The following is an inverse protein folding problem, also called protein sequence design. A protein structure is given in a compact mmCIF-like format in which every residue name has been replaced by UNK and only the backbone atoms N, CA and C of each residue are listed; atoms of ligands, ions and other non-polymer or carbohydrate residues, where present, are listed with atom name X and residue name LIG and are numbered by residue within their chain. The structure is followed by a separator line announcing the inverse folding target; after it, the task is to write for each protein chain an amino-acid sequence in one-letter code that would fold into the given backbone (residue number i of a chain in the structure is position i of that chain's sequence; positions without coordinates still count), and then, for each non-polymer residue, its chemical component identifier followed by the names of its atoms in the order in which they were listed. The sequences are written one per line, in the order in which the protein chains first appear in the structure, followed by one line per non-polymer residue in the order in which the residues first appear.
data_IF_337466117337
#
_entry.id   IF_337466117337
#
_cell.length_a   1.000
_cell.length_b   1.000
_cell.length_c   1.000
_cell.angle_alpha   90.00
_cell.angle_beta   90.00
_cell.angle_gamma   90.00
#
_symmetry.space_group_name_H-M   'P 1'
#
loop_
_entity.id
_entity.type
_entity.pdbx_description
1 polymer ?
#
# COMPACT_ATOMS: atom_id res chain seq x y z
N UNK A 1 18.69 -1.52 -8.09
CA UNK A 1 18.87 -2.58 -7.07
C UNK A 1 18.06 -3.96 -7.32
N UNK A 2 18.71 -5.12 -7.42
CA UNK A 2 17.87 -6.12 -7.23
C UNK A 2 17.22 -6.82 -5.82
N UNK A 3 15.98 -7.03 -5.64
CA UNK A 3 15.63 -7.77 -4.42
C UNK A 3 14.70 -8.44 -4.77
N UNK A 4 15.09 -9.68 -3.85
CA UNK A 4 14.57 -11.10 -3.84
C UNK A 4 12.87 -10.59 -3.31
N UNK A 5 11.87 -10.83 -4.51
CA UNK A 5 10.70 -10.82 -4.21
C UNK A 5 9.87 -11.79 -3.51
N UNK A 6 9.16 -12.21 -2.45
CA UNK A 6 8.52 -12.79 -2.14
C UNK A 6 7.26 -12.35 -1.26
N UNK A 7 6.43 -13.17 -1.40
CA UNK A 7 5.28 -13.28 -0.47
C UNK A 7 5.36 -12.79 1.36
N UNK A 8 3.88 -12.04 1.34
CA UNK A 8 4.16 -11.28 2.93
C UNK A 8 5.60 -10.16 2.97
N UNK A 9 6.10 -9.78 1.80
CA UNK A 9 6.85 -8.34 2.05
C UNK A 9 6.15 -7.53 1.89
N UNK A 10 6.49 -6.53 1.95
CA UNK A 10 5.76 -5.05 1.84
C UNK A 10 6.84 -3.92 1.23
N UNK A 11 5.88 -3.39 0.52
CA UNK A 11 6.90 -2.21 -0.05
C UNK A 11 5.74 -1.18 -0.58
N UNK A 12 6.34 -0.25 -0.86
CA UNK A 12 5.22 0.94 -1.42
C UNK A 12 5.14 1.15 -3.33
N UNK A 13 4.25 1.68 -3.03
CA UNK A 13 3.97 1.89 -4.92
C UNK A 13 4.52 3.25 -5.20
N UNK A 14 4.45 3.47 -6.70
CA UNK A 14 4.62 4.92 -7.14
C UNK A 14 4.19 6.33 -6.35
N UNK A 15 2.91 5.74 -5.67
CA UNK A 15 2.11 7.02 -4.78
C UNK A 15 2.24 6.62 -3.76
N UNK A 16 3.63 6.32 -3.40
CA UNK A 16 4.20 6.28 -1.88
C UNK A 16 2.40 4.91 -0.94
N UNK A 17 2.10 4.39 -1.87
CA UNK A 17 1.09 3.64 -0.79
C UNK A 17 1.27 2.68 -0.81
N UNK A 18 1.22 1.97 0.59
CA UNK A 18 1.49 0.47 1.38
C UNK A 18 1.09 -0.93 0.64
N UNK A 19 1.92 -1.61 0.18
CA UNK A 19 1.40 -3.60 -0.42
C UNK A 19 1.71 -4.16 0.25
N UNK A 20 1.62 -5.21 0.09
CA UNK A 20 1.75 -6.31 0.74
C UNK A 20 1.34 -7.47 -0.73
N UNK A 21 2.93 -8.27 -0.44
CA UNK A 21 2.69 -9.23 -1.94
C UNK A 21 2.39 -10.23 -1.60
N UNK A 22 0.94 -10.82 -2.29
CA UNK A 22 0.08 -11.75 -2.05
C UNK A 22 0.67 -12.96 -2.51
N UNK A 23 1.23 -12.92 -4.10
CA UNK A 23 1.75 -14.14 -4.70
C UNK A 23 2.93 -13.11 -5.81
N UNK A 24 3.81 -14.16 -6.22
CA UNK A 24 4.52 -14.19 -7.52
C UNK A 24 4.28 -15.18 -8.69
N UNK A 25 4.39 -14.88 -9.40
CA UNK A 25 4.36 -15.74 -10.66
C UNK A 25 5.36 -15.34 -11.64
N UNK A 26 5.67 -16.13 -12.75
CA UNK A 26 6.56 -16.13 -13.63
C UNK A 26 7.28 -15.08 -14.03
N UNK A 27 5.85 -14.33 -14.71
CA UNK A 27 5.68 -13.11 -14.95
C UNK A 27 5.62 -11.51 -14.46
N UNK A 28 4.67 -12.08 -13.59
CA UNK A 28 3.82 -10.80 -12.48
C UNK A 28 3.98 -10.90 -11.03
N UNK A 29 3.68 -9.75 -10.61
CA UNK A 29 3.97 -9.60 -9.08
C UNK A 29 2.35 -9.55 -8.68
N UNK A 30 1.39 -10.07 -7.72
CA UNK A 30 0.34 -9.86 -7.51
C UNK A 30 0.49 -9.46 -5.93
N UNK A 31 -0.21 -8.13 -6.07
CA UNK A 31 0.11 -7.60 -4.43
C UNK A 31 -1.47 -7.01 -3.82
N UNK A 32 -1.48 -6.82 -2.64
CA UNK A 32 -3.22 -5.56 -2.00
C UNK A 32 -2.41 -4.58 -1.25
N UNK A 33 -3.28 -3.94 -1.38
CA UNK A 33 -3.75 -2.50 -0.99
C UNK A 33 -4.44 -2.51 0.46
N UNK A 34 -4.46 -1.70 1.19
CA UNK A 34 -4.97 -1.20 2.12
C UNK A 34 -6.44 -1.14 2.15
N UNK A 35 -6.76 -0.62 0.87
CA UNK A 35 -8.35 -0.97 -0.09
C UNK A 35 -8.81 -1.92 0.31
N UNK A 36 -7.82 -3.12 0.37
CA UNK A 36 -8.54 -4.96 0.47
C UNK A 36 -8.45 -5.56 -1.27
N UNK A 37 -7.87 -4.04 -2.01
CA UNK A 37 -8.24 -4.78 -3.28
C UNK A 37 -6.37 -5.49 -3.99
N UNK A 38 -6.60 -6.32 -4.68
CA UNK A 38 -5.80 -7.16 -5.53
C UNK A 38 -5.47 -7.18 -6.18
N UNK A 39 -4.10 -6.39 -6.68
CA UNK A 39 -3.92 -5.88 -8.12
C UNK A 39 -2.33 -7.04 -8.52
N UNK A 40 -2.13 -6.42 -10.15
CA UNK A 40 -1.29 -7.32 -10.79
C UNK A 40 -0.38 -6.31 -11.27
N UNK A 41 1.10 -6.74 -11.17
CA UNK A 41 1.86 -5.61 -12.40
C UNK A 41 2.76 -6.87 -13.26
N UNK A 42 3.28 -6.39 -13.53
CA UNK A 42 4.58 -7.24 -14.21
C UNK A 42 5.79 -7.15 -13.44
N UNK A 43 6.56 -7.94 -13.81
CA UNK A 43 7.76 -7.99 -12.46
C UNK A 43 8.65 -6.81 -13.39
N UNK A 44 8.48 -6.47 -14.30
CA UNK A 44 9.52 -5.16 -14.96
C UNK A 44 8.98 -3.65 -14.19
N UNK A 45 7.81 -3.58 -14.47
CA UNK A 45 7.53 -2.46 -13.74
C UNK A 45 6.99 -2.21 -12.01
N UNK A 46 7.22 -3.68 -11.41
CA UNK A 46 7.67 -3.65 -10.00
C UNK A 46 8.77 -3.04 -9.56
N UNK A 47 9.51 -3.82 -10.33
CA UNK A 47 11.33 -3.53 -10.30
C UNK A 47 11.30 -2.14 -10.42
N UNK A 48 10.71 -1.19 -11.24
CA UNK A 48 11.19 0.36 -11.21
C UNK A 48 10.18 1.08 -10.62
N UNK A 49 9.15 0.66 -10.30
CA UNK A 49 7.84 1.48 -9.39
C UNK A 49 7.51 1.02 -7.98
N UNK A 50 8.08 0.36 -7.59
CA UNK A 50 7.81 -0.37 -6.31
C UNK A 50 9.27 -0.09 -4.94
N UNK A 51 9.42 0.29 -3.78
CA UNK A 51 10.53 0.36 -2.79
C UNK A 51 9.73 -0.47 -1.89
N UNK A 52 10.88 -1.11 -1.51
CA UNK A 52 10.82 -2.28 0.21
C UNK A 52 10.97 -1.20 0.72
N UNK A 53 10.06 -1.80 1.45
CA UNK A 53 9.97 -0.76 3.04
C UNK A 53 10.07 -2.10 4.56
N UNK A 54 10.31 -1.54 5.26
CA UNK A 54 10.87 -2.66 6.51
C UNK A 54 9.10 -2.33 7.45
N UNK A 55 9.03 -3.89 8.55
CA UNK A 55 8.48 -3.60 8.66
C UNK A 55 7.46 -2.62 9.66
N UNK A 56 8.58 -1.82 10.48
CA UNK A 56 8.22 -0.49 11.12
C UNK A 56 7.85 0.26 10.64
N UNK A 57 8.46 0.60 9.25
CA UNK A 57 8.09 2.00 8.36
C UNK A 57 6.52 1.62 7.64
N UNK A 58 6.22 0.58 7.24
CA UNK A 58 4.45 -0.20 7.19
C UNK A 58 3.97 0.44 8.35
N UNK A 59 4.24 -0.09 9.60
CA UNK A 59 3.18 0.39 10.68
C UNK A 59 3.32 1.86 10.59
N UNK A 60 4.30 2.70 10.25
CA UNK A 60 4.13 4.01 10.65
C UNK A 60 3.50 4.65 9.60
N UNK A 61 3.15 4.44 8.39
CA UNK A 61 2.55 4.83 7.38
C UNK A 61 0.80 4.36 7.51
N UNK A 62 0.51 3.12 7.74
CA UNK A 62 -0.38 2.69 8.50
C UNK A 62 -1.22 3.49 9.53
N UNK A 63 -0.61 3.90 10.67
CA UNK A 63 -1.09 4.64 11.37
C UNK A 63 -1.59 6.05 10.66
N UNK A 64 -0.45 6.63 10.04
CA UNK A 64 -0.90 8.21 9.53
C UNK A 64 -2.31 7.99 8.26
N UNK A 65 -2.21 6.84 7.76
CA UNK A 65 -3.66 6.81 6.62
C UNK A 65 -4.73 6.82 7.54
N UNK A 66 -4.85 5.91 9.24
CA UNK A 66 -5.85 6.04 9.49
C UNK A 66 -6.20 7.03 10.44
N UNK A 67 -5.36 7.92 10.70
CA UNK A 67 -5.36 8.73 11.40
C UNK A 67 -5.76 10.16 10.18
N UNK A 68 -5.74 9.71 9.27
CA UNK A 68 -5.80 11.03 7.80
C UNK A 68 -7.48 10.53 7.58
N UNK A 69 -7.86 9.31 7.63
CA UNK A 69 -8.87 8.43 7.23
C UNK A 69 -10.08 9.00 8.55
N UNK A 70 -9.61 9.15 10.11
CA UNK A 70 -10.29 9.65 10.93
C UNK A 70 -10.59 11.24 11.03
N UNK A 71 -10.13 11.61 10.38
CA UNK A 71 -10.04 13.34 10.59
C UNK A 71 -10.67 13.68 9.17
N UNK A 72 -10.47 13.38 8.34
CA UNK A 72 -11.94 13.06 7.45
C UNK A 72 -13.42 12.93 7.94
N UNK A 73 -13.55 11.36 8.57
CA UNK A 73 -14.75 11.17 8.92
C UNK A 73 -14.99 12.52 10.02
N UNK A 74 -14.36 13.05 11.07
CA UNK A 74 -15.11 13.51 11.71
C UNK A 74 -14.94 15.35 10.47
N UNK A 75 -14.48 15.70 9.79
CA UNK A 75 -14.65 16.90 9.02
C UNK A 75 -15.98 16.58 8.23
N UNK A 76 -16.46 15.28 7.54
CA UNK A 76 -17.25 14.99 6.48
C UNK A 76 -18.62 15.00 8.24
N UNK A 77 -18.66 14.57 9.50
CA UNK A 77 -19.90 14.54 10.73
C UNK A 77 -20.01 16.56 10.82
N UNK A 78 -19.24 16.92 10.57
CA UNK A 78 -19.28 18.14 11.42
C UNK A 78 -19.94 19.20 9.94
N UNK A 79 -19.78 18.73 8.57
CA UNK A 79 -20.46 19.42 7.18
C UNK A 79 -21.96 18.93 7.44
N UNK A 80 -22.18 17.85 7.84
CA UNK A 80 -23.22 17.10 7.62
C UNK A 80 -24.46 18.00 8.98
N UNK A 81 -23.86 17.99 10.36
CA UNK A 81 -24.78 18.64 11.35
C UNK A 81 -24.61 20.21 11.15
N UNK A 82 -23.83 21.02 9.90
CA UNK A 82 -24.37 22.20 9.94
C UNK A 82 -25.52 22.41 9.02
N UNK A 83 -25.95 21.71 8.26
CA UNK A 83 -26.84 21.56 7.18
C UNK A 83 -28.87 20.86 7.93
#
# INVERSE_FOLDING_TARGET
MFVLIQRGQSFVDANNYPVEICKVTLTQVIYRRLDGRTRATSIGAFNEEFERIEHNELHMIKAEIEKEKHIASLRKMRRTSIN
#
